data_IF_379010556115
#
_entry.id   IF_379010556115
#
_cell.length_a   1.000
_cell.length_b   1.000
_cell.length_c   1.000
_cell.angle_alpha   90.00
_cell.angle_beta   90.00
_cell.angle_gamma   90.00
#
_symmetry.space_group_name_H-M   'P 1'
#
loop_
_entity.id
_entity.type
_entity.pdbx_description
1 polymer ?
#
# COMPACT_ATOMS: atom_id res chain seq x y z
N UNK A 1 5.62 15.06 3.77
CA UNK A 1 6.67 14.34 3.11
C UNK A 1 5.88 13.75 2.48
N UNK A 2 5.97 13.07 1.36
CA UNK A 2 5.39 11.56 0.34
C UNK A 2 6.30 10.59 0.90
N UNK A 3 5.56 9.40 1.37
CA UNK A 3 6.24 8.45 1.76
C UNK A 3 6.38 7.54 0.37
N UNK A 4 7.20 7.39 0.31
CA UNK A 4 7.70 6.48 -0.89
C UNK A 4 7.49 4.83 -0.24
N UNK A 5 7.16 4.24 -1.54
CA UNK A 5 6.54 2.74 -1.55
C UNK A 5 7.47 1.86 -0.34
N UNK A 6 8.65 1.71 -0.73
CA UNK A 6 9.33 1.09 0.03
C UNK A 6 9.22 1.39 1.91
N UNK A 7 8.51 2.24 1.82
CA UNK A 7 8.61 3.08 3.54
C UNK A 7 7.50 3.05 3.94
N UNK A 8 6.11 2.28 3.20
CA UNK A 8 4.95 1.92 3.59
C UNK A 8 4.73 0.74 4.74
N UNK A 9 5.54 -0.11 4.42
CA UNK A 9 5.87 -1.28 5.28
C UNK A 9 5.83 -1.24 6.89
N UNK A 10 6.93 0.45 6.86
CA UNK A 10 6.63 0.70 8.45
C UNK A 10 5.15 1.04 9.20
N UNK A 11 4.44 0.83 8.59
CA UNK A 11 2.77 1.44 8.82
C UNK A 11 2.51 -0.17 8.96
N UNK A 12 2.29 -1.62 8.61
CA UNK A 12 1.88 -2.30 8.30
C UNK A 12 1.67 -2.87 9.93
N UNK A 13 0.38 -3.65 10.57
CA UNK A 13 -0.32 -3.77 11.17
C UNK A 13 -0.32 -2.79 12.66
N UNK A 14 0.36 -1.32 12.23
CA UNK A 14 -0.26 -0.66 13.15
C UNK A 14 -1.39 0.37 12.99
N UNK A 15 -1.70 0.83 14.19
CA UNK A 15 -3.23 1.02 14.64
C UNK A 15 -3.54 2.54 14.62
N UNK A 16 -4.36 3.04 13.82
CA UNK A 16 -4.79 4.41 14.51
C UNK A 16 -4.67 5.04 15.92
N UNK A 17 -4.36 5.11 16.78
CA UNK A 17 -4.61 5.21 17.72
C UNK A 17 -5.80 5.80 18.77
N UNK A 18 -6.50 6.83 17.43
CA UNK A 18 -7.47 7.36 17.78
C UNK A 18 -9.09 6.47 17.26
N UNK A 19 -8.27 5.90 15.92
CA UNK A 19 -9.93 5.47 15.46
C UNK A 19 -10.24 3.95 15.77
N UNK A 20 -9.12 3.32 16.16
CA UNK A 20 -8.28 1.82 16.49
C UNK A 20 -8.56 1.40 14.98
N UNK A 21 -8.32 1.68 13.75
CA UNK A 21 -8.35 1.30 12.77
C UNK A 21 -6.70 0.79 12.23
N UNK A 22 -6.66 -0.08 10.94
CA UNK A 22 -5.12 -0.04 10.63
C UNK A 22 -4.50 1.40 9.69
N UNK A 23 -3.58 1.80 10.31
CA UNK A 23 -3.19 2.96 9.02
C UNK A 23 -3.07 2.91 7.71
N UNK A 24 -2.75 1.65 7.24
CA UNK A 24 -2.64 1.41 6.18
C UNK A 24 -4.05 1.71 5.02
N UNK A 25 -5.37 1.50 6.19
CA UNK A 25 -6.68 1.48 5.52
C UNK A 25 -7.16 2.64 5.79
N UNK A 26 -8.01 2.99 4.21
CA UNK A 26 -8.60 4.06 4.73
C UNK A 26 -10.30 3.82 4.00
N UNK A 27 -10.88 4.98 4.28
CA UNK A 27 -12.48 5.10 4.09
C UNK A 27 -12.47 6.21 3.27
N UNK A 28 -13.62 5.97 2.10
CA UNK A 28 -13.77 7.63 1.10
C UNK A 28 -13.85 8.93 2.17
N UNK A 29 -14.05 8.67 3.54
CA UNK A 29 -13.92 10.21 4.10
C UNK A 29 -12.74 10.37 4.64
N UNK A 30 -11.67 9.53 4.80
CA UNK A 30 -10.57 9.97 5.24
C UNK A 30 -9.83 10.43 3.68
N UNK A 31 -9.89 10.44 2.74
CA UNK A 31 -9.60 11.06 1.78
C UNK A 31 -9.00 12.76 1.48
N UNK A 32 -8.08 12.75 1.58
CA UNK A 32 -7.68 14.41 1.04
C UNK A 32 -8.68 15.24 0.53
N UNK A 33 -8.65 16.33 0.21
CA UNK A 33 -9.46 17.56 -0.06
C UNK A 33 -8.31 18.38 -0.89
N UNK A 34 -8.74 18.88 -1.95
CA UNK A 34 -7.56 20.28 -2.87
C UNK A 34 -8.28 21.22 -3.19
N UNK A 35 -8.04 22.55 -3.04
CA UNK A 35 -8.81 23.33 -3.35
C UNK A 35 -8.92 23.55 -5.05
N UNK A 36 -9.73 23.93 -6.24
CA UNK A 36 -9.73 23.84 -7.24
C UNK A 36 -9.83 25.34 -7.58
N UNK A 37 -9.55 26.19 -8.47
CA UNK A 37 -9.10 27.18 -9.15
C UNK A 37 -10.65 28.05 -9.08
N UNK A 38 -11.87 27.32 -8.88
CA UNK A 38 -13.17 27.57 -8.69
C UNK A 38 -13.37 27.96 -7.15
N UNK A 39 -12.62 27.79 -6.22
CA UNK A 39 -12.92 28.05 -4.68
C UNK A 39 -13.69 26.69 -3.89
N UNK A 40 -14.07 25.35 -5.08
CA UNK A 40 -14.51 24.53 -4.45
C UNK A 40 -13.76 23.62 -3.94
N UNK A 41 -13.72 22.64 -3.07
CA UNK A 41 -13.28 21.81 -2.19
C UNK A 41 -13.65 20.45 -3.21
N UNK A 42 -12.94 19.72 -3.55
CA UNK A 42 -12.61 18.29 -4.44
C UNK A 42 -11.67 17.33 -3.73
N UNK A 43 -11.92 16.01 -4.28
CA UNK A 43 -10.89 15.12 -3.36
C UNK A 43 -10.15 15.09 -4.36
N UNK A 44 -8.89 15.26 -3.98
CA UNK A 44 -7.51 15.54 -4.44
C UNK A 44 -7.08 13.80 -5.21
N UNK A 45 -6.51 14.54 -6.69
CA UNK A 45 -6.42 13.11 -7.55
C UNK A 45 -4.88 13.50 -7.37
N UNK A 46 -4.34 12.33 -7.52
CA UNK A 46 -4.36 11.06 -7.42
C UNK A 46 -4.58 10.66 -6.29
N UNK A 47 -5.98 9.89 -5.45
CA UNK A 47 -6.27 9.73 -4.24
C UNK A 47 -5.64 9.32 -3.41
N UNK A 48 -5.58 10.24 -2.59
CA UNK A 48 -4.31 10.42 -1.13
C UNK A 48 -5.02 10.42 0.15
N UNK A 49 -4.29 9.98 1.33
CA UNK A 49 -4.63 10.50 2.43
C UNK A 49 -3.26 10.28 3.32
N UNK A 50 -3.54 10.71 4.78
CA UNK A 50 -2.83 11.51 5.64
C UNK A 50 -2.88 10.75 6.96
N UNK A 51 -1.15 10.20 7.36
CA UNK A 51 -1.21 10.39 8.55
C UNK A 51 -0.35 11.69 9.08
N UNK A 52 -0.55 11.74 10.48
CA UNK A 52 -0.25 12.28 11.55
C UNK A 52 0.34 11.81 12.54
N UNK A 53 1.84 12.33 13.31
CA UNK A 53 2.75 11.73 14.24
C UNK A 53 2.07 13.09 15.01
N UNK A 54 2.30 13.06 16.20
CA UNK A 54 1.88 13.86 17.29
C UNK A 54 3.93 14.30 17.60
N UNK A 55 4.43 15.55 17.75
CA UNK A 55 5.43 15.81 17.72
C UNK A 55 6.15 15.45 19.12
N UNK A 56 5.15 15.72 20.04
CA UNK A 56 5.68 15.20 21.62
C UNK A 56 5.51 13.67 21.99
N UNK A 57 4.24 13.02 21.68
CA UNK A 57 4.11 11.92 22.22
C UNK A 57 4.18 10.83 21.19
N UNK A 58 4.63 10.73 19.73
CA UNK A 58 4.75 10.00 18.74
C UNK A 58 3.52 9.16 18.56
N UNK A 59 2.73 9.46 19.06
CA UNK A 59 1.19 8.35 18.34
C UNK A 59 0.86 9.32 16.83
N UNK A 60 0.31 8.32 16.35
CA UNK A 60 0.05 8.49 14.95
C UNK A 60 -1.56 7.80 14.67
N UNK A 61 -2.09 8.77 14.14
CA UNK A 61 -3.45 8.29 13.33
C UNK A 61 -3.73 9.35 12.17
N UNK A 62 -4.61 8.90 11.49
CA UNK A 62 -5.16 9.69 10.32
C UNK A 62 -5.75 10.55 10.29
N UNK A 63 -5.36 11.57 9.43
CA UNK A 63 -5.13 12.95 9.63
C UNK A 63 -7.04 13.18 9.57
N UNK A 64 -7.73 13.04 9.66
CA UNK A 64 -9.38 13.10 9.65
C UNK A 64 -9.31 12.87 10.84
N UNK A 65 -9.01 12.03 11.94
CA UNK A 65 -9.26 11.42 13.33
C UNK A 65 -8.59 12.45 14.25
N UNK A 66 -7.31 13.73 13.69
CA UNK A 66 -6.93 14.67 14.91
C UNK A 66 -8.30 15.97 14.41
N UNK A 67 -8.62 16.00 13.31
CA UNK A 67 -9.98 17.21 13.34
C UNK A 67 -10.93 17.04 13.79
N UNK A 68 -11.76 14.86 14.03
CA UNK A 68 -12.64 15.26 14.26
C UNK A 68 -12.61 14.63 16.08
N UNK A 69 -11.63 14.58 16.65
CA UNK A 69 -11.35 13.83 17.98
C UNK A 69 -10.91 15.19 18.88
N UNK A 70 -9.52 15.68 18.01
CA UNK A 70 -8.34 16.93 18.59
C UNK A 70 -8.71 18.30 18.73
N UNK A 71 -10.11 18.79 17.81
CA UNK A 71 -10.44 19.93 18.34
C UNK A 71 -11.19 20.12 18.79
N UNK A 72 -10.19 21.12 19.91
CA UNK A 72 -11.09 21.34 21.28
C UNK A 72 -11.52 22.80 21.82
N UNK A 73 -12.55 23.23 22.36
CA UNK A 73 -13.54 24.00 22.20
C UNK A 73 -13.07 24.76 23.75
N UNK A 74 -12.29 25.97 23.63
CA UNK A 74 -12.18 26.84 24.98
C UNK A 74 -12.53 27.82 24.57
N UNK A 75 -12.71 28.09 26.01
CA UNK A 75 -14.23 29.84 26.30
C UNK A 75 -13.08 30.59 27.21
N UNK A 76 -12.95 31.40 26.87
CA UNK A 76 -12.14 32.74 27.51
C UNK A 76 -13.14 33.16 28.47
N UNK A 77 -13.33 32.35 29.71
CA UNK A 77 -14.16 32.65 30.73
C UNK A 77 -15.66 32.69 30.46
N UNK A 78 -16.75 32.94 31.08
CA UNK A 78 -18.03 32.71 30.93
C UNK A 78 -18.51 33.20 29.85
N UNK A 79 -18.22 34.50 29.34
CA UNK A 79 -18.94 35.26 28.30
C UNK A 79 -17.93 35.64 26.89
N UNK A 80 -17.04 35.35 26.93
CA UNK A 80 -15.99 35.39 26.13
C UNK A 80 -16.05 34.63 24.91
N UNK A 81 -15.28 34.97 23.46
CA UNK A 81 -15.64 34.13 22.29
C UNK A 81 -14.91 32.89 22.64
N UNK A 82 -15.57 32.17 22.23
CA UNK A 82 -15.43 30.36 22.05
C UNK A 82 -14.48 29.96 21.00
N UNK A 83 -13.24 29.97 21.10
CA UNK A 83 -12.21 29.69 20.38
C UNK A 83 -11.62 28.04 20.57
N UNK A 84 -11.07 27.52 19.06
CA UNK A 84 -10.79 26.51 18.75
C UNK A 84 -9.44 26.09 18.86
N UNK A 85 -8.93 24.78 19.14
CA UNK A 85 -7.69 24.68 18.81
C UNK A 85 -7.32 22.92 18.75
N UNK A 86 -6.55 22.91 18.08
CA UNK A 86 -5.94 21.40 18.17
C UNK A 86 -5.37 20.94 18.87
N UNK A 87 -5.82 19.84 19.80
CA UNK A 87 -4.65 19.41 20.52
C UNK A 87 -4.66 18.05 20.51
N UNK A 88 -3.17 17.06 21.12
CA UNK A 88 -2.82 15.85 21.10
C UNK A 88 -3.87 15.28 22.02
N UNK A 89 -4.90 14.62 21.61
CA UNK A 89 -5.95 13.21 22.71
C UNK A 89 -4.98 12.22 23.67
N UNK A 90 -3.84 12.12 23.51
CA UNK A 90 -3.10 11.10 24.73
C UNK A 90 -2.19 12.18 25.18
N UNK A 91 -1.54 12.97 24.93
CA UNK A 91 -1.46 13.67 25.53
C UNK A 91 -1.00 15.47 26.22
N UNK A 92 -1.93 15.74 25.33
CA UNK A 92 -2.79 17.35 25.43
C UNK A 92 -1.90 18.68 24.81
N UNK A 93 -0.19 17.72 24.12
CA UNK A 93 0.27 18.76 23.51
C UNK A 93 -0.24 19.41 22.25
N UNK A 94 -0.15 20.72 22.68
CA UNK A 94 -1.22 21.86 21.12
C UNK A 94 -0.40 22.00 20.28
N UNK A 95 -1.29 21.24 18.98
CA UNK A 95 -1.03 20.77 17.71
C UNK A 95 -0.95 22.03 17.01
N UNK A 96 -1.93 23.30 17.19
CA UNK A 96 -2.01 24.30 16.10
C UNK A 96 -2.59 25.84 17.26
N UNK A 97 -2.04 27.09 16.82
CA UNK A 97 -2.72 28.07 17.14
C UNK A 97 -4.27 28.36 17.17
N UNK A 98 -4.67 28.52 18.51
CA UNK A 98 -6.13 29.17 18.49
C UNK A 98 -7.01 29.73 17.59
N UNK A 99 -8.05 29.42 17.14
CA UNK A 99 -9.14 29.76 15.93
C UNK A 99 -10.44 30.59 16.03
N UNK A 100 -10.76 31.29 16.04
CA UNK A 100 -12.44 31.58 16.27
C UNK A 100 -13.56 30.78 15.07
N UNK A 101 -12.46 29.64 14.56
CA UNK A 101 -14.03 28.68 13.91
C UNK A 101 -13.02 27.28 14.84
N UNK A 102 -13.83 26.60 14.11
CA UNK A 102 -13.68 24.69 13.87
C UNK A 102 -13.55 24.71 12.77
N UNK A 103 -12.11 23.88 12.18
CA UNK A 103 -11.34 23.67 10.96
C UNK A 103 -12.33 22.35 10.76
N UNK A 104 -12.93 22.04 9.79
CA UNK A 104 -13.21 20.48 9.63
C UNK A 104 -12.05 19.81 8.61
N UNK A 105 -12.34 18.84 8.58
CA UNK A 105 -11.68 17.99 7.95
C UNK A 105 -11.18 18.18 6.52
N UNK A 106 -12.70 18.28 5.93
CA UNK A 106 -12.62 18.67 4.01
C UNK A 106 -12.01 20.19 3.97
N UNK A 107 -12.24 20.78 5.25
CA UNK A 107 -11.34 22.48 4.97
C UNK A 107 -10.13 22.23 5.28
N UNK A 108 -9.28 22.16 6.29
CA UNK A 108 -8.20 21.10 6.74
C UNK A 108 -6.79 20.66 5.92
N UNK A 109 -6.42 21.32 5.03
CA UNK A 109 -5.47 20.80 3.41
C UNK A 109 -4.16 20.59 4.83
N UNK A 110 -4.13 21.61 5.68
CA UNK A 110 -3.09 21.64 6.32
C UNK A 110 -3.21 21.89 8.03
N UNK A 111 -2.49 20.88 8.80
CA UNK A 111 -2.94 21.35 9.80
C UNK A 111 -2.09 22.69 10.50
N UNK A 112 -2.78 23.55 10.63
CA UNK A 112 -2.21 25.22 11.16
C UNK A 112 -1.07 25.26 12.40
N UNK A 113 0.14 25.53 11.74
CA UNK A 113 1.21 25.39 12.16
C UNK A 113 2.21 23.94 11.55
N UNK A 114 1.85 23.40 11.21
CA UNK A 114 2.78 21.92 10.61
C UNK A 114 2.45 21.91 9.39
N UNK A 115 3.23 22.67 8.47
CA UNK A 115 3.79 22.14 6.92
C UNK A 115 3.66 20.80 6.65
N UNK A 116 2.85 20.51 5.18
CA UNK A 116 2.84 19.31 4.83
C UNK A 116 3.89 18.65 4.16
N UNK A 117 4.93 19.06 5.23
CA UNK A 117 6.77 18.38 4.57
C UNK A 117 6.40 17.43 6.27
N UNK A 118 5.97 17.56 7.42
CA UNK A 118 5.76 17.18 8.27
C UNK A 118 4.32 15.95 8.63
N UNK A 119 3.74 15.68 7.54
CA UNK A 119 2.52 15.30 6.97
C UNK A 119 2.86 13.80 6.36
N UNK A 120 2.45 12.23 7.12
CA UNK A 120 3.08 11.62 6.13
C UNK A 120 2.07 10.93 4.90
N UNK A 121 2.57 11.63 3.71
CA UNK A 121 1.09 11.11 2.35
C UNK A 121 1.14 9.98 2.50
N UNK A 122 -0.02 9.04 1.77
CA UNK A 122 0.00 7.79 1.40
C UNK A 122 -1.39 8.08 0.19
N UNK A 123 -0.45 7.22 -0.90
CA UNK A 123 -1.65 7.38 -2.43
C UNK A 123 -2.14 6.39 -1.80
N UNK A 124 -3.49 6.02 -2.26
CA UNK A 124 -4.21 4.72 -2.11
C UNK A 124 -3.97 3.53 -3.32
N UNK A 125 -3.05 3.96 -4.70
CA UNK A 125 -3.14 3.26 -5.47
C UNK A 125 -1.23 2.09 -5.01
N UNK A 126 -0.60 3.24 -4.13
CA UNK A 126 1.15 2.54 -4.13
C UNK A 126 0.56 1.46 -2.51
N UNK A 127 -0.19 2.40 -1.64
CA UNK A 127 -1.38 1.36 -0.11
C UNK A 127 -1.52 0.03 -0.96
N UNK A 128 -2.25 0.40 -2.21
CA UNK A 128 -2.54 -1.31 -2.66
C UNK A 128 -1.58 -2.03 -3.15
N UNK A 129 -0.70 -1.37 -4.42
CA UNK A 129 0.53 -2.04 -5.01
C UNK A 129 1.78 -2.28 -3.16
N UNK A 130 1.51 -1.93 -2.63
CA UNK A 130 2.34 -2.34 -1.65
C UNK A 130 1.63 -3.64 -0.50
N UNK A 131 0.21 -3.96 -0.43
CA UNK A 131 -0.30 -4.92 0.02
C UNK A 131 -0.37 -6.35 -0.62
N UNK A 132 -0.38 -5.40 -1.91
CA UNK A 132 -0.66 -7.03 -3.18
C UNK A 132 1.31 -7.54 -2.67
N UNK A 133 2.01 -6.29 -3.12
CA UNK A 133 3.41 -6.96 -3.07
C UNK A 133 3.77 -7.47 -1.45
N UNK A 134 3.20 -7.13 -0.29
CA UNK A 134 3.60 -7.65 0.81
C UNK A 134 3.16 -8.77 1.15
N UNK A 135 1.49 -8.92 1.13
CA UNK A 135 0.63 -10.16 0.84
C UNK A 135 1.69 -11.48 0.28
N UNK A 136 2.33 -10.62 -1.20
CA UNK A 136 2.92 -11.86 -1.98
C UNK A 136 3.88 -12.34 -1.97
N UNK A 137 4.70 -11.57 -0.55
CA UNK A 137 6.37 -11.70 -0.40
C UNK A 137 6.13 -12.35 0.79
N UNK A 138 4.95 -12.52 1.93
CA UNK A 138 4.59 -13.43 3.00
C UNK A 138 4.20 -14.95 2.48
N UNK A 139 2.80 -14.95 1.21
CA UNK A 139 2.98 -15.96 0.45
C UNK A 139 4.11 -16.12 -0.30
N UNK A 140 4.94 -15.84 -0.92
CA UNK A 140 6.34 -16.04 -1.53
C UNK A 140 7.29 -16.77 -0.46
N UNK A 141 7.45 -15.92 0.66
CA UNK A 141 8.22 -16.73 1.33
C UNK A 141 7.97 -18.27 2.13
N UNK A 142 6.26 -18.40 1.95
CA UNK A 142 5.99 -19.58 2.41
C UNK A 142 5.96 -20.42 0.85
N UNK A 143 6.03 -19.56 -0.56
CA UNK A 143 6.39 -20.85 -1.11
C UNK A 143 7.58 -20.73 -1.49
N UNK A 144 8.25 -19.86 -1.05
CA UNK A 144 10.38 -20.28 -1.70
C UNK A 144 10.67 -22.13 -1.03
N UNK A 145 9.84 -22.74 -0.47
CA UNK A 145 10.31 -23.99 0.05
C UNK A 145 9.47 -24.80 -0.62
N UNK A 146 8.86 -24.65 -2.01
CA UNK A 146 7.87 -25.02 -3.02
C UNK A 146 8.45 -24.68 -4.73
N UNK A 147 9.35 -23.28 -4.46
CA UNK A 147 10.00 -23.72 -5.75
C UNK A 147 11.43 -23.86 -5.90
N UNK A 148 11.08 -25.19 -6.94
CA UNK A 148 12.96 -25.70 -7.57
C UNK A 148 13.56 -25.29 -8.11
N UNK A 149 14.69 -24.66 -8.57
CA UNK A 149 15.04 -23.88 -9.49
C UNK A 149 15.93 -25.57 -10.60
N UNK A 150 15.54 -25.35 -11.88
CA UNK A 150 15.65 -26.36 -12.46
C UNK A 150 16.46 -25.46 -13.66
N UNK A 151 17.49 -26.31 -14.49
CA UNK A 151 17.68 -25.38 -16.16
C UNK A 151 17.12 -26.01 -17.08
N UNK A 152 17.41 -24.49 -18.00
CA UNK A 152 16.64 -24.97 -19.19
C UNK A 152 16.76 -26.60 -19.96
N UNK A 153 18.21 -27.12 -20.03
CA UNK A 153 18.56 -28.49 -20.56
C UNK A 153 17.85 -29.09 -19.91
N UNK A 154 16.91 -29.12 -18.54
CA UNK A 154 16.05 -30.41 -17.81
C UNK A 154 14.94 -30.46 -17.79
N UNK A 155 14.17 -29.60 -18.99
CA UNK A 155 12.47 -29.76 -19.10
C UNK A 155 12.31 -30.62 -20.16
N UNK A 156 11.01 -31.23 -20.05
CA UNK A 156 10.63 -32.58 -21.13
C UNK A 156 10.36 -31.82 -22.47
N UNK A 157 10.48 -32.38 -23.43
CA UNK A 157 9.87 -31.48 -24.88
C UNK A 157 8.70 -30.65 -24.62
N UNK A 158 7.71 -30.99 -23.43
CA UNK A 158 5.74 -30.32 -23.55
C UNK A 158 6.28 -29.28 -22.12
N UNK A 159 7.50 -29.31 -20.93
CA UNK A 159 7.18 -28.10 -20.70
C UNK A 159 8.13 -27.28 -21.17
N UNK A 160 9.28 -27.37 -21.80
CA UNK A 160 9.70 -26.41 -22.87
C UNK A 160 8.65 -26.08 -23.70
N UNK A 161 7.80 -26.51 -23.96
CA UNK A 161 6.94 -26.18 -25.56
C UNK A 161 5.68 -24.97 -24.26
N UNK A 162 5.39 -25.66 -22.75
CA UNK A 162 4.41 -24.47 -22.68
C UNK A 162 5.41 -23.25 -22.09
N UNK A 163 6.83 -23.71 -21.89
CA UNK A 163 7.75 -22.60 -21.60
C UNK A 163 7.66 -20.99 -22.61
N UNK A 164 7.88 -21.85 -24.09
CA UNK A 164 7.83 -21.42 -25.20
C UNK A 164 6.26 -20.69 -25.84
N UNK A 165 5.18 -20.97 -25.23
CA UNK A 165 3.65 -20.35 -25.52
C UNK A 165 4.01 -19.34 -24.40
N UNK A 166 3.94 -19.74 -23.26
CA UNK A 166 3.96 -18.60 -22.20
C UNK A 166 4.81 -17.19 -22.58
N UNK A 167 6.19 -17.42 -23.13
CA UNK A 167 6.82 -16.40 -23.37
C UNK A 167 6.65 -15.86 -24.70
N UNK A 168 5.93 -16.45 -25.65
CA UNK A 168 5.18 -15.81 -27.23
C UNK A 168 4.11 -14.91 -26.46
N UNK A 169 3.40 -14.84 -25.23
CA UNK A 169 2.19 -14.37 -24.98
C UNK A 169 2.80 -12.96 -24.66
N UNK A 170 3.82 -12.64 -23.97
CA UNK A 170 4.47 -11.44 -23.58
C UNK A 170 5.85 -10.64 -24.43
N UNK A 171 5.17 -11.49 -25.91
CA UNK A 171 6.63 -10.74 -27.18
C UNK A 171 7.44 -11.15 -26.79
N UNK A 172 8.04 -12.48 -26.05
CA UNK A 172 9.56 -13.03 -25.83
C UNK A 172 9.41 -14.10 -26.63
N UNK A 173 10.54 -14.74 -26.45
CA UNK A 173 11.25 -15.78 -27.11
C UNK A 173 12.35 -16.40 -26.37
N UNK A 174 12.41 -17.74 -26.12
CA UNK A 174 12.56 -18.68 -25.52
C UNK A 174 14.45 -18.71 -25.40
N UNK A 175 14.65 -17.68 -26.36
CA UNK A 175 16.26 -16.94 -26.10
C UNK A 175 16.15 -16.02 -25.18
N UNK A 176 14.97 -15.14 -25.12
CA UNK A 176 14.89 -14.30 -23.92
C UNK A 176 14.55 -14.63 -22.41
N UNK A 177 14.63 -15.87 -22.28
CA UNK A 177 14.15 -16.63 -20.75
C UNK A 177 15.48 -16.83 -20.04
N UNK A 178 15.26 -16.60 -19.02
CA UNK A 178 16.84 -16.42 -18.71
C UNK A 178 17.21 -18.02 -18.39
N UNK A 179 18.57 -18.23 -17.54
CA UNK A 179 19.08 -19.72 -18.00
C UNK A 179 18.22 -20.44 -16.70
N UNK A 180 17.47 -19.82 -15.61
CA UNK A 180 16.68 -20.63 -14.00
C UNK A 180 15.41 -20.37 -14.89
N UNK A 181 14.61 -22.17 -14.79
CA UNK A 181 13.64 -22.27 -14.45
C UNK A 181 13.33 -22.49 -13.76
N UNK A 182 12.24 -22.18 -12.73
CA UNK A 182 11.62 -22.06 -11.09
C UNK A 182 10.12 -23.24 -11.63
N UNK A 183 10.07 -24.78 -10.95
CA UNK A 183 9.14 -25.00 -11.41
C UNK A 183 8.77 -25.16 -9.44
N UNK A 184 7.18 -24.80 -9.74
CA UNK A 184 6.29 -24.78 -8.37
C UNK A 184 5.70 -26.48 -8.52
N UNK A 185 6.62 -27.29 -7.17
CA UNK A 185 6.01 -28.15 -6.26
C UNK A 185 4.85 -27.59 -5.44
N UNK A 186 3.99 -27.75 -5.84
CA UNK A 186 2.65 -27.97 -4.83
C UNK A 186 1.61 -28.83 -4.41
N UNK A 187 1.43 -29.52 -3.23
CA UNK A 187 0.50 -30.47 -3.81
C UNK A 187 -1.01 -29.93 -4.06
N UNK A 188 -1.49 -30.95 -4.46
CA UNK A 188 -2.48 -31.02 -4.84
C UNK A 188 -4.31 -29.92 -4.63
N UNK A 189 -3.79 -29.87 -3.05
CA UNK A 189 -4.83 -29.72 -2.21
C UNK A 189 -4.44 -28.08 -1.75
N UNK A 190 -3.54 -27.87 -1.84
CA UNK A 190 -3.66 -26.19 -1.78
C UNK A 190 -3.64 -25.88 -3.14
N UNK A 191 -3.55 -26.28 -4.28
CA UNK A 191 -3.68 -24.95 -5.88
C UNK A 191 -4.88 -23.78 -5.62
N UNK A 192 -6.11 -24.36 -4.67
CA UNK A 192 -6.86 -23.26 -4.86
C UNK A 192 -6.35 -22.01 -4.05
N UNK A 193 -5.37 -21.99 -3.05
CA UNK A 193 -4.85 -21.02 -2.46
C UNK A 193 -3.75 -19.98 -3.45
N UNK A 194 -3.23 -20.47 -4.31
CA UNK A 194 -2.43 -19.54 -5.27
C UNK A 194 -3.56 -18.22 -6.11
N UNK A 195 -3.85 -17.73 -5.16
CA UNK A 195 -4.61 -16.01 -5.75
C UNK A 195 -3.42 -15.35 -6.09
N UNK A 196 -2.29 -15.42 -6.37
CA UNK A 196 -1.15 -14.77 -6.94
C UNK A 196 0.04 -14.98 -7.33
N UNK A 197 0.86 -14.64 -8.05
CA UNK A 197 2.69 -15.50 -8.28
C UNK A 197 3.47 -14.61 -8.43
N UNK A 198 4.32 -14.48 -7.59
CA UNK A 198 5.42 -13.31 -8.10
C UNK A 198 6.91 -14.32 -8.33
N UNK A 199 7.63 -13.55 -9.10
CA UNK A 199 8.99 -14.05 -10.07
C UNK A 199 10.02 -14.36 -8.65
N UNK A 200 10.24 -15.17 -9.01
CA UNK A 200 11.23 -15.80 -8.04
C UNK A 200 12.76 -15.27 -8.52
N UNK A 201 13.13 -15.03 -9.10
CA UNK A 201 14.23 -14.17 -9.50
C UNK A 201 14.31 -12.77 -9.28
N UNK A 202 12.94 -12.15 -9.32
CA UNK A 202 13.08 -10.43 -9.20
C UNK A 202 12.26 -9.70 -8.43
N UNK A 203 11.46 -10.76 -7.96
CA UNK A 203 9.86 -11.03 -6.74
C UNK A 203 9.10 -9.56 -7.54
N UNK A 204 8.82 -9.35 -9.05
CA UNK A 204 7.70 -8.85 -10.01
C UNK A 204 6.61 -9.54 -9.87
N UNK A 205 5.52 -9.02 -10.11
CA UNK A 205 4.18 -10.21 -10.28
C UNK A 205 4.43 -10.59 -11.34
N UNK A 206 4.27 -12.22 -11.48
CA UNK A 206 3.55 -12.99 -12.20
C UNK A 206 2.49 -12.76 -13.17
N UNK A 207 2.09 -12.81 -14.51
CA UNK A 207 1.02 -12.97 -15.04
C UNK A 207 -0.23 -13.95 -13.93
N UNK A 208 -1.26 -14.21 -14.10
CA UNK A 208 -1.94 -14.79 -13.44
C UNK A 208 -2.38 -15.98 -14.76
N UNK A 209 -1.70 -17.18 -14.21
CA UNK A 209 -2.21 -18.07 -15.09
C UNK A 209 -3.73 -18.66 -15.30
N UNK A 210 -4.14 -18.90 -16.52
CA UNK A 210 -5.58 -19.65 -16.92
C UNK A 210 -4.95 -21.02 -16.49
N UNK A 211 -6.45 -21.58 -16.28
CA UNK A 211 -6.68 -22.88 -15.50
C UNK A 211 -5.94 -23.91 -16.59
N UNK A 212 -5.43 -24.22 -17.99
CA UNK A 212 -4.77 -24.71 -18.55
C UNK A 212 -3.57 -24.56 -18.69
N UNK A 213 -3.03 -23.73 -18.38
CA UNK A 213 -1.42 -22.61 -18.67
C UNK A 213 -0.03 -24.18 -17.33
N UNK A 214 0.39 -24.22 -18.18
CA UNK A 214 1.22 -25.44 -17.49
C UNK A 214 2.89 -24.60 -17.32
N UNK A 215 2.93 -23.41 -18.02
CA UNK A 215 3.93 -21.87 -17.38
C UNK A 215 3.86 -20.94 -17.78
N UNK A 216 4.25 -20.28 -16.62
CA UNK A 216 4.27 -18.48 -16.88
C UNK A 216 5.70 -17.72 -17.01
N UNK A 217 5.77 -16.73 -17.55
CA UNK A 217 7.44 -15.72 -17.84
C UNK A 217 6.67 -14.55 -16.91
N UNK A 218 8.24 -14.13 -16.65
CA UNK A 218 8.05 -13.12 -15.87
C UNK A 218 8.40 -12.00 -17.25
N UNK A 219 7.22 -10.81 -16.95
CA UNK A 219 7.58 -9.94 -18.58
C UNK A 219 8.58 -9.23 -17.90
N UNK A 220 9.35 -8.62 -16.27
CA UNK A 220 10.33 -8.39 -16.07
C UNK A 220 11.11 -8.60 -16.16
N UNK A 221 11.84 -9.88 -16.18
CA UNK A 221 13.07 -10.23 -16.25
C UNK A 221 13.24 -11.45 -17.16
N UNK A 222 12.23 -12.30 -18.09
CA UNK A 222 12.16 -13.33 -18.94
C UNK A 222 12.57 -14.82 -17.96
N UNK A 223 12.42 -14.50 -16.67
CA UNK A 223 12.48 -15.82 -15.42
C UNK A 223 11.36 -16.79 -15.77
N UNK A 224 11.48 -17.96 -16.33
CA UNK A 224 10.08 -18.87 -16.93
C UNK A 224 9.65 -19.28 -15.67
N UNK A 225 8.71 -19.63 -14.97
CA UNK A 225 8.21 -20.47 -14.07
C UNK A 225 7.01 -21.69 -14.20
N UNK A 226 7.47 -22.76 -14.30
CA UNK A 226 6.52 -24.08 -14.51
C UNK A 226 5.33 -24.34 -13.33
N UNK A 227 4.56 -24.90 -14.04
CA UNK A 227 3.26 -24.94 -12.73
C UNK A 227 2.91 -26.26 -12.87
N UNK A 228 2.76 -26.52 -11.39
CA UNK A 228 2.39 -28.18 -11.12
C UNK A 228 0.76 -28.71 -12.39
N UNK A 229 1.48 -29.46 -13.22
CA UNK A 229 0.15 -30.43 -14.26
C UNK A 229 -1.12 -30.80 -12.74
#
# INVERSE_FOLDING_TARGET
MRVQPERIGAFDGKLCFICGSYLLNNKPSDLAYAPVHTGRQVKAQPERYYLFQCPNCNKIAHKRCWYDVGEKKHKDGWFGPTRWQLECPSCGETLSPMRDERTKWKDGYQIPGHSDDKLIELRVTDVFAWKAGSVFGKIGKALDSFFRAVGLGSLTENETSAVARAANRIGKTTKDIASKVFRLEIPAEKRSEIKSLSCQNCGAPLPLPEAWEEAVVCEHCGTAHLLPV
#
